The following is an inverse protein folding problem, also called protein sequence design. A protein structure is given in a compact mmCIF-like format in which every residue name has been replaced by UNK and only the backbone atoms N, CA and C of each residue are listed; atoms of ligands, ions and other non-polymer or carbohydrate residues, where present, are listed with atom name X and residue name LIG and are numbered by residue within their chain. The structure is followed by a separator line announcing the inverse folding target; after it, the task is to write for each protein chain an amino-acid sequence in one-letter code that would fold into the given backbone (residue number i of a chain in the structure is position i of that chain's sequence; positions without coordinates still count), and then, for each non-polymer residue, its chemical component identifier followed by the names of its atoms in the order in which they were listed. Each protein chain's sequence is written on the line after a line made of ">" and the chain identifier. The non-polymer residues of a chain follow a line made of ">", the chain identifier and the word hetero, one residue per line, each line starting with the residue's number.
data_IF_217631681136
#
_entry.id   IF_217631681136
#
_cell.length_a   1.000
_cell.length_b   1.000
_cell.length_c   1.000
_cell.angle_alpha   90.00
_cell.angle_beta   90.00
_cell.angle_gamma   90.00
#
_symmetry.space_group_name_H-M   'P 1'
#
loop_
_entity.id
_entity.type
_entity.pdbx_description
1 polymer ?
#
# COMPACT_ATOMS: atom_id res chain seq x y z
N UNK A 1 17.01 -3.13 -42.42
CA UNK A 1 16.52 -1.75 -41.50
C UNK A 1 15.31 -2.27 -40.78
N UNK A 2 15.80 -2.93 -39.40
CA UNK A 2 15.04 -3.16 -38.20
C UNK A 2 14.88 -2.13 -37.71
N UNK A 3 13.81 -1.56 -37.20
CA UNK A 3 13.65 -0.26 -36.44
C UNK A 3 13.31 -1.36 -35.15
N UNK A 4 14.25 -0.92 -34.03
CA UNK A 4 13.92 -1.38 -32.51
C UNK A 4 12.59 -0.51 -32.00
N UNK A 5 11.77 -1.81 -32.30
CA UNK A 5 10.28 -1.30 -31.03
C UNK A 5 10.82 -1.57 -29.72
N UNK A 6 11.26 -1.28 -28.80
CA UNK A 6 11.48 -1.31 -27.48
C UNK A 6 10.36 -0.80 -26.76
N UNK A 7 9.75 -1.75 -26.76
CA UNK A 7 8.84 -2.60 -25.62
C UNK A 7 8.14 -1.48 -24.61
N UNK A 8 7.20 -0.51 -24.73
CA UNK A 8 5.95 -0.30 -23.98
C UNK A 8 5.68 -1.32 -22.66
N UNK A 9 6.53 -1.23 -21.66
CA UNK A 9 6.05 -2.27 -20.25
C UNK A 9 5.78 -1.30 -19.55
N UNK A 10 4.07 -1.52 -19.43
CA UNK A 10 3.41 -0.78 -17.76
C UNK A 10 4.42 -0.40 -16.96
N UNK A 11 4.30 0.64 -16.59
CA UNK A 11 4.36 1.50 -15.42
C UNK A 11 4.18 2.87 -15.84
N UNK A 12 3.18 3.30 -15.73
CA UNK A 12 2.88 5.17 -15.69
C UNK A 12 2.73 5.87 -14.37
N UNK A 13 4.36 5.96 -14.02
CA UNK A 13 4.15 6.67 -13.07
C UNK A 13 3.99 8.34 -12.84
N UNK A 14 2.85 8.67 -12.01
CA UNK A 14 2.87 10.34 -11.79
C UNK A 14 4.17 10.96 -11.08
N UNK A 15 4.18 12.38 -11.82
CA UNK A 15 4.76 13.01 -11.38
C UNK A 15 4.70 13.97 -10.30
N UNK A 16 5.73 13.70 -9.12
CA UNK A 16 5.23 14.84 -7.72
C UNK A 16 4.85 16.07 -8.52
N UNK A 17 4.25 16.95 -7.75
CA UNK A 17 3.99 18.44 -8.32
C UNK A 17 5.60 19.11 -8.11
N UNK A 18 5.93 20.16 -8.81
CA UNK A 18 6.58 20.43 -9.41
C UNK A 18 7.37 21.50 -7.88
N UNK A 19 8.65 21.20 -7.41
CA UNK A 19 9.05 22.18 -6.07
C UNK A 19 10.26 21.76 -5.29
N UNK A 20 11.12 20.58 -5.84
CA UNK A 20 11.77 19.78 -4.84
C UNK A 20 13.29 20.14 -4.66
N UNK A 21 13.64 20.22 -3.83
CA UNK A 21 15.27 19.87 -3.66
C UNK A 21 15.97 18.49 -3.72
N UNK A 22 17.43 18.93 -4.25
CA UNK A 22 17.66 17.43 -4.07
C UNK A 22 19.10 17.53 -3.17
N UNK A 23 19.04 16.87 -1.89
CA UNK A 23 20.22 16.56 -1.29
C UNK A 23 20.03 15.59 -1.05
N UNK A 24 21.84 15.47 -1.39
CA UNK A 24 22.76 14.32 -1.19
C UNK A 24 23.12 14.17 -0.13
N UNK A 25 22.96 12.86 0.35
CA UNK A 25 23.48 13.00 2.05
C UNK A 25 24.49 11.60 1.96
N UNK A 26 25.34 12.21 2.53
CA UNK A 26 26.80 10.72 2.53
C UNK A 26 26.64 10.21 3.98
N UNK A 27 27.01 8.85 3.88
CA UNK A 27 26.94 7.82 5.12
C UNK A 27 27.79 8.40 5.95
N UNK A 28 27.05 8.89 7.31
CA UNK A 28 27.92 8.93 8.21
C UNK A 28 28.05 7.92 9.18
N UNK A 29 29.30 7.36 9.41
CA UNK A 29 30.31 6.62 9.50
C UNK A 29 29.31 5.05 10.07
N UNK A 30 30.33 3.86 9.18
CA UNK A 30 29.73 2.42 9.80
C UNK A 30 28.90 1.59 8.69
N UNK A 31 28.20 2.44 8.10
CA UNK A 31 27.41 2.04 6.89
C UNK A 31 27.82 1.51 5.69
N UNK A 32 27.57 1.17 5.22
CA UNK A 32 27.78 0.37 3.44
C UNK A 32 27.41 1.92 2.72
N UNK A 33 28.24 2.46 1.72
CA UNK A 33 27.36 3.84 1.06
C UNK A 33 26.60 3.42 -0.17
N UNK A 34 25.71 4.94 0.05
CA UNK A 34 24.27 4.67 -0.69
C UNK A 34 24.00 6.51 -1.11
N UNK A 35 22.91 6.29 -2.65
CA UNK A 35 22.90 7.42 -2.77
C UNK A 35 21.74 7.73 -1.89
N UNK A 36 20.89 8.81 -1.69
CA UNK A 36 19.50 8.94 -1.32
C UNK A 36 19.22 10.71 -1.65
N UNK A 37 17.75 10.55 -1.90
CA UNK A 37 17.29 12.18 -1.81
C UNK A 37 15.99 12.28 -1.15
N UNK A 38 15.71 13.51 -0.90
CA UNK A 38 14.65 13.94 -0.32
C UNK A 38 13.43 14.80 -1.35
N UNK A 39 12.34 14.77 -1.23
CA UNK A 39 10.98 15.31 -1.89
C UNK A 39 9.76 15.84 -1.06
N UNK A 40 9.83 17.22 -1.13
CA UNK A 40 8.61 17.57 -0.48
C UNK A 40 7.50 18.48 -0.99
N UNK A 41 6.51 17.70 -1.26
CA UNK A 41 5.02 17.63 -1.96
C UNK A 41 3.95 17.76 -0.94
N UNK A 42 2.59 18.59 -1.19
CA UNK A 42 1.60 18.21 -1.14
C UNK A 42 1.07 17.28 -1.58
N UNK A 43 0.07 16.54 -0.71
CA UNK A 43 -1.01 15.42 -1.24
C UNK A 43 -2.34 15.23 -0.93
N UNK A 44 -3.61 15.70 -1.04
CA UNK A 44 -4.93 16.02 -0.63
C UNK A 44 -4.69 17.33 0.26
N UNK A 45 -4.10 17.92 0.43
CA UNK A 45 -3.84 19.40 1.57
C UNK A 45 -2.63 18.45 2.60
N UNK A 46 -2.39 17.65 2.79
CA UNK A 46 -1.50 16.95 3.45
C UNK A 46 0.01 16.95 2.80
N UNK A 47 0.93 17.71 4.03
CA UNK A 47 2.17 17.53 3.85
C UNK A 47 2.68 15.97 3.67
N UNK A 48 4.01 16.35 2.64
CA UNK A 48 4.60 14.73 2.13
C UNK A 48 6.20 14.57 1.60
N UNK A 49 6.95 14.28 2.43
CA UNK A 49 7.98 13.76 2.21
C UNK A 49 8.61 12.52 1.45
N UNK A 50 8.71 12.34 0.44
CA UNK A 50 9.38 11.16 -0.14
C UNK A 50 11.03 11.60 0.11
N UNK A 51 11.24 9.55 0.89
CA UNK A 51 13.03 9.75 0.87
C UNK A 51 13.35 8.75 0.14
N UNK A 52 13.87 8.85 -0.83
CA UNK A 52 14.78 7.55 -1.79
C UNK A 52 16.09 7.17 -1.25
N UNK A 53 15.99 6.15 -1.10
CA UNK A 53 17.71 5.29 -1.52
C UNK A 53 17.87 4.74 -1.97
N UNK A 54 18.98 4.19 -2.30
CA UNK A 54 19.50 3.09 -3.21
C UNK A 54 21.19 2.64 -2.91
N UNK A 55 21.53 1.76 -2.85
CA UNK A 55 23.16 1.41 -3.13
C UNK A 55 23.89 2.61 -4.12
N UNK A 56 25.51 2.35 -4.08
CA UNK A 56 26.12 2.75 -4.75
C UNK A 56 26.75 1.79 -6.01
N UNK A 57 26.50 2.52 -7.38
CA UNK A 57 26.65 2.12 -8.88
C UNK A 57 25.19 2.18 -9.36
N UNK A 58 24.00 1.89 -8.67
CA UNK A 58 22.80 1.85 -8.69
C UNK A 58 22.19 3.84 -9.08
N UNK A 59 20.70 3.72 -9.59
CA UNK A 59 20.17 4.84 -9.60
C UNK A 59 19.02 5.02 -9.10
N UNK A 60 18.47 6.24 -8.39
CA UNK A 60 17.35 6.47 -7.52
C UNK A 60 16.06 5.36 -8.35
N UNK A 61 15.39 4.64 -7.31
CA UNK A 61 14.32 4.16 -7.81
C UNK A 61 13.13 5.40 -8.31
N UNK A 62 12.73 4.63 -9.57
CA UNK A 62 11.91 4.90 -9.78
C UNK A 62 10.46 5.56 -9.13
N UNK A 63 9.66 7.34 -9.00
CA UNK A 63 8.67 7.04 -8.18
C UNK A 63 7.71 6.05 -8.32
N UNK A 64 7.55 4.81 -7.19
CA UNK A 64 6.49 3.80 -7.73
C UNK A 64 5.28 4.66 -7.76
N UNK A 65 4.72 3.88 -8.75
CA UNK A 65 3.30 3.95 -8.68
C UNK A 65 2.16 2.68 -9.44
N UNK A 66 1.35 2.26 -7.66
CA UNK A 66 0.17 1.56 -8.49
C UNK A 66 -1.23 1.51 -9.23
N UNK A 67 -1.09 1.50 -10.95
CA UNK A 67 -2.20 0.74 -11.80
C UNK A 67 -2.52 2.45 -12.25
N UNK A 68 -2.76 2.26 -13.67
CA UNK A 68 -3.86 2.58 -14.38
C UNK A 68 -5.24 2.43 -14.11
N UNK A 69 -6.12 3.80 -13.75
CA UNK A 69 -7.27 3.75 -13.84
C UNK A 69 -7.71 4.67 -14.70
N UNK A 70 -7.56 3.76 -16.28
CA UNK A 70 -8.42 4.51 -17.27
C UNK A 70 -9.62 5.38 -17.28
N UNK A 71 -9.34 5.96 -17.33
CA UNK A 71 -11.26 7.07 -17.51
C UNK A 71 -11.54 6.43 -18.58
N UNK A 72 -12.27 5.86 -18.50
CA UNK A 72 -13.39 6.10 -19.36
C UNK A 72 -14.43 6.96 -19.28
N UNK A 73 -13.68 8.02 -19.56
CA UNK A 73 -14.87 9.25 -19.46
C UNK A 73 -14.78 9.59 -21.54
N UNK A 74 -16.02 9.12 -21.76
CA UNK A 74 -16.95 9.76 -22.82
C UNK A 74 -16.73 11.47 -22.89
N UNK A 75 -16.27 11.79 -23.62
CA UNK A 75 -16.09 13.74 -23.67
C UNK A 75 -15.14 14.43 -24.69
N UNK A 76 -15.61 14.27 -25.41
CA UNK A 76 -15.22 15.45 -26.73
C UNK A 76 -15.07 16.64 -26.15
N UNK A 77 -14.08 17.65 -26.71
CA UNK A 77 -13.75 19.27 -26.60
C UNK A 77 -12.91 19.26 -25.42
N UNK A 78 -11.84 20.18 -25.61
CA UNK A 78 -11.24 21.07 -27.03
C UNK A 78 -10.03 21.97 -26.52
N UNK A 79 -9.51 22.49 -27.52
CA UNK A 79 -8.31 23.04 -27.79
C UNK A 79 -7.90 24.31 -26.28
N UNK A 80 -7.30 24.31 -25.62
CA UNK A 80 -6.93 25.23 -24.69
C UNK A 80 -5.37 25.36 -24.69
N UNK A 81 -4.75 26.48 -25.08
CA UNK A 81 -3.26 27.34 -25.22
C UNK A 81 -3.44 27.93 -23.34
N UNK A 82 -2.14 27.78 -22.80
CA UNK A 82 -1.96 28.45 -21.22
C UNK A 82 -0.30 28.72 -21.34
N UNK A 83 0.39 29.38 -22.16
CA UNK A 83 0.81 30.58 -21.65
C UNK A 83 1.82 30.64 -20.44
N UNK A 84 3.29 31.12 -20.67
CA UNK A 84 4.22 31.22 -19.70
C UNK A 84 3.63 32.14 -18.51
N UNK A 85 4.26 31.58 -17.04
CA UNK A 85 3.82 33.18 -16.30
C UNK A 85 5.33 32.99 -15.22
N UNK A 86 5.97 33.41 -15.35
CA UNK A 86 7.34 33.79 -14.14
C UNK A 86 6.49 34.51 -12.54
N UNK A 87 7.02 33.18 -11.88
CA UNK A 87 7.32 33.36 -10.63
C UNK A 87 7.98 32.55 -9.59
N UNK A 88 9.02 32.63 -9.33
CA UNK A 88 9.88 32.94 -8.64
C UNK A 88 9.33 33.44 -7.01
N UNK A 89 9.00 31.56 -5.93
CA UNK A 89 9.80 32.68 -4.82
C UNK A 89 10.76 31.58 -4.16
N UNK A 90 11.94 32.37 -3.90
CA UNK A 90 13.09 32.30 -3.41
C UNK A 90 12.46 31.33 -1.52
N UNK A 91 13.34 30.68 -1.35
CA UNK A 91 13.57 29.76 -0.22
C UNK A 91 15.24 29.19 0.17
N UNK A 92 15.77 29.58 1.06
CA UNK A 92 17.58 29.05 1.08
C UNK A 92 17.42 28.64 2.43
N UNK A 93 17.70 27.30 2.50
CA UNK A 93 18.43 26.50 3.88
C UNK A 93 19.63 26.34 3.32
N UNK A 94 20.31 26.51 4.82
CA UNK A 94 21.83 26.37 4.93
C UNK A 94 22.24 25.21 5.58
N UNK A 95 23.15 24.16 5.10
CA UNK A 95 23.91 22.87 5.26
C UNK A 95 24.94 23.58 6.35
N UNK A 96 25.01 23.62 7.60
CA UNK A 96 26.06 24.19 8.47
C UNK A 96 26.90 22.73 8.48
N UNK A 97 28.06 22.48 8.20
CA UNK A 97 28.88 21.71 7.86
C UNK A 97 29.13 20.95 9.32
N UNK A 98 28.87 19.48 9.62
CA UNK A 98 29.96 18.81 10.24
C UNK A 98 29.21 17.34 9.70
N UNK A 99 29.51 15.95 9.54
CA UNK A 99 28.58 14.89 8.73
C UNK A 99 27.87 14.61 10.41
N UNK A 100 26.89 13.99 10.58
CA UNK A 100 25.99 12.55 11.59
C UNK A 100 24.81 13.54 12.30
N UNK A 101 24.09 13.93 11.43
CA UNK A 101 22.88 14.28 12.43
C UNK A 101 21.61 14.52 11.30
N UNK A 102 20.76 13.75 11.09
CA UNK A 102 19.50 14.56 10.09
C UNK A 102 18.33 14.35 11.85
N UNK A 103 18.41 15.43 12.53
CA UNK A 103 17.44 15.61 13.24
C UNK A 103 16.10 16.58 12.56
N UNK A 104 14.94 15.73 12.87
CA UNK A 104 13.90 16.66 12.01
C UNK A 104 13.19 18.05 12.56
N UNK A 105 13.92 18.58 13.47
CA UNK A 105 14.00 19.85 14.10
C UNK A 105 14.63 20.43 13.10
N UNK A 106 15.36 20.21 12.06
CA UNK A 106 16.40 21.38 11.42
C UNK A 106 16.55 21.22 10.19
N UNK A 107 15.62 20.18 9.31
CA UNK A 107 15.13 20.41 8.45
C UNK A 107 13.70 20.62 8.36
N UNK A 108 13.01 21.03 9.22
CA UNK A 108 11.73 22.11 9.86
C UNK A 108 11.54 22.99 10.67
N UNK A 109 12.64 24.51 10.11
CA UNK A 109 11.84 25.40 10.93
C UNK A 109 10.22 25.64 10.15
N UNK A 110 9.58 24.53 10.31
CA UNK A 110 8.32 25.20 10.30
C UNK A 110 7.81 25.86 11.97
N UNK A 111 7.91 27.66 11.82
CA UNK A 111 6.83 28.21 12.92
C UNK A 111 5.98 28.05 12.99
N UNK A 112 5.66 26.67 13.21
CA UNK A 112 3.90 25.63 13.52
C UNK A 112 4.34 25.15 15.52
N UNK A 113 4.08 26.02 16.34
CA UNK A 113 4.02 25.19 17.54
C UNK A 113 3.11 23.55 17.58
N UNK A 114 3.35 22.70 17.94
CA UNK A 114 2.57 21.35 17.86
C UNK A 114 2.80 20.80 16.67
N UNK A 115 3.92 20.46 16.35
CA UNK A 115 4.27 19.12 15.56
C UNK A 115 5.23 18.25 16.66
N UNK A 116 4.43 17.00 15.92
CA UNK A 116 5.20 15.57 16.98
C UNK A 116 6.71 15.44 16.27
N UNK A 117 7.50 15.58 17.28
CA UNK A 117 9.18 15.58 17.33
C UNK A 117 9.75 13.79 16.81
N UNK A 118 9.83 14.27 15.33
CA UNK A 118 9.79 12.50 14.62
C UNK A 118 11.45 12.52 14.42
N UNK A 119 12.30 12.03 15.03
CA UNK A 119 13.42 11.47 14.48
C UNK A 119 13.50 10.22 13.75
N UNK A 120 13.54 10.51 12.42
CA UNK A 120 13.83 9.27 11.38
C UNK A 120 15.52 9.36 10.90
N UNK A 121 15.93 8.18 11.11
CA UNK A 121 17.16 7.51 10.92
C UNK A 121 17.46 6.30 10.08
N UNK A 122 17.68 6.33 9.36
CA UNK A 122 18.26 5.60 8.41
C UNK A 122 19.53 4.85 7.93
N UNK A 123 19.85 3.65 8.07
CA UNK A 123 21.65 3.35 7.03
C UNK A 123 21.09 1.82 6.64
N UNK A 124 22.69 1.59 5.43
CA UNK A 124 22.52 0.47 5.07
C UNK A 124 23.33 -0.67 5.70
N UNK A 125 22.77 -1.80 6.68
CA UNK A 125 24.11 -2.45 7.78
C UNK A 125 24.39 -3.18 6.74
N UNK A 126 24.07 -4.01 5.87
CA UNK A 126 24.61 -4.90 4.79
C UNK A 126 24.78 -4.55 3.35
N UNK A 127 24.78 -5.34 2.35
CA UNK A 127 24.62 -5.58 1.51
C UNK A 127 23.37 -5.38 0.46
N UNK A 128 22.40 -6.21 1.83
CA UNK A 128 20.82 -6.76 1.26
C UNK A 128 20.48 -5.97 2.51
N UNK A 129 20.26 -5.17 3.31
CA UNK A 129 19.48 -5.08 4.13
C UNK A 129 20.19 -3.07 4.46
N UNK A 130 18.52 -2.57 4.46
CA UNK A 130 18.43 -1.66 5.29
C UNK A 130 17.75 -1.35 6.54
N UNK A 131 18.10 -0.74 7.88
CA UNK A 131 17.45 -0.49 9.12
C UNK A 131 17.20 0.88 9.16
N UNK A 132 16.29 1.08 9.84
CA UNK A 132 15.24 2.27 10.40
C UNK A 132 15.16 2.42 11.74
N UNK A 133 15.39 3.57 12.26
CA UNK A 133 14.95 3.90 13.43
C UNK A 133 14.25 5.09 13.91
N UNK A 134 13.25 5.06 14.22
CA UNK A 134 12.16 6.47 14.76
C UNK A 134 11.67 6.87 16.20
N UNK A 135 11.94 7.26 16.73
CA UNK A 135 11.17 7.46 18.45
C UNK A 135 9.63 7.62 18.28
N UNK A 136 9.47 6.93 19.20
CA UNK A 136 7.92 6.72 19.29
C UNK A 136 7.86 6.80 20.91
N UNK A 137 7.55 8.84 21.36
CA UNK A 137 6.91 8.45 22.92
C UNK A 137 6.08 8.07 23.87
N UNK A 138 6.13 7.84 24.91
CA UNK A 138 5.49 6.96 25.47
C UNK A 138 4.18 6.71 25.17
N UNK A 139 3.24 7.81 25.26
CA UNK A 139 1.99 7.16 25.02
C UNK A 139 1.55 7.38 23.11
N UNK A 140 2.07 7.09 22.56
CA UNK A 140 2.04 6.98 20.91
C UNK A 140 1.20 5.89 20.74
N UNK A 141 0.52 5.82 20.22
CA UNK A 141 -0.35 4.50 19.20
C UNK A 141 -0.27 4.20 17.97
N UNK A 142 0.36 2.99 17.41
CA UNK A 142 0.40 2.44 16.16
C UNK A 142 -0.62 2.09 15.67
N UNK A 143 -0.75 1.93 14.46
CA UNK A 143 -2.11 1.36 13.65
C UNK A 143 -1.50 0.73 12.46
N UNK A 144 -2.39 0.25 11.59
CA UNK A 144 -1.73 -0.03 10.18
C UNK A 144 -1.42 -1.40 9.86
N UNK A 145 -0.23 -1.78 9.01
CA UNK A 145 0.22 -2.55 8.48
C UNK A 145 -0.48 -3.48 8.02
N UNK A 146 -2.06 -3.65 7.69
CA UNK A 146 -2.57 -4.20 6.80
C UNK A 146 -2.90 -5.46 7.61
N UNK A 147 -3.09 -6.19 7.02
CA UNK A 147 -4.12 -7.80 7.88
C UNK A 147 -3.33 -8.18 8.69
N UNK A 148 -3.55 -7.89 10.26
CA UNK A 148 -2.75 -8.88 11.20
C UNK A 148 -3.88 -9.30 12.09
N UNK A 149 -3.65 -10.60 13.26
CA UNK A 149 -4.63 -10.89 13.65
C UNK A 149 -4.31 -10.35 15.10
N UNK A 150 -3.48 -9.48 15.62
CA UNK A 150 -2.90 -8.82 17.05
C UNK A 150 -4.17 -7.87 17.37
N UNK A 151 -4.15 -6.85 18.50
CA UNK A 151 -5.66 -6.28 18.37
C UNK A 151 -4.66 -4.89 17.55
N UNK A 152 -5.87 -3.99 17.84
CA UNK A 152 -5.89 -2.40 16.80
C UNK A 152 -4.50 -1.88 16.87
N UNK A 153 -4.10 -1.70 18.18
CA UNK A 153 -2.81 -0.54 18.80
C UNK A 153 -1.72 -2.15 18.69
N UNK A 154 -0.60 -1.63 17.76
CA UNK A 154 0.53 -2.61 17.49
C UNK A 154 2.01 -2.42 18.10
N UNK A 155 2.12 -1.32 18.62
CA UNK A 155 2.84 -1.41 19.36
C UNK A 155 3.55 -1.93 20.61
N UNK A 156 4.22 -2.35 21.14
CA UNK A 156 4.84 -3.51 21.68
C UNK A 156 5.10 -4.75 21.34
N UNK A 157 5.21 -4.11 20.07
CA UNK A 157 4.98 -5.71 19.18
C UNK A 157 5.79 -5.88 17.71
N UNK A 158 6.36 -7.13 17.91
CA UNK A 158 7.49 -6.70 15.75
C UNK A 158 6.25 -7.48 15.19
N UNK A 159 6.05 -7.18 13.76
CA UNK A 159 5.74 -7.23 13.03
C UNK A 159 6.39 -7.76 11.29
N UNK A 160 5.93 -8.46 10.79
CA UNK A 160 6.58 -9.33 9.70
C UNK A 160 5.70 -9.23 8.39
N UNK A 161 6.33 -8.05 6.96
CA UNK A 161 5.97 -7.94 6.01
C UNK A 161 6.10 -9.20 5.31
N UNK A 162 4.81 -10.42 4.90
CA UNK A 162 5.64 -11.48 4.08
C UNK A 162 4.52 -11.93 4.01
N UNK A 163 4.05 -12.02 2.83
CA UNK A 163 2.42 -12.87 2.28
C UNK A 163 2.88 -14.10 2.43
N UNK A 164 2.04 -15.02 3.31
CA UNK A 164 2.65 -16.23 3.47
C UNK A 164 0.73 -16.49 3.65
N UNK A 165 0.91 -18.24 3.43
CA UNK A 165 -0.20 -18.95 3.56
C UNK A 165 -0.43 -20.00 3.91
N UNK A 166 -1.03 -19.77 5.41
CA UNK A 166 -0.71 -20.75 6.76
C UNK A 166 -2.22 -21.67 7.04
N UNK A 167 -1.88 -22.73 6.90
CA UNK A 167 -2.84 -23.52 7.13
C UNK A 167 -4.19 -23.10 8.64
N UNK A 168 -3.27 -22.68 9.54
CA UNK A 168 -3.56 -22.42 10.94
C UNK A 168 -3.06 -21.03 11.77
N UNK A 169 -4.61 -20.26 11.65
CA UNK A 169 -4.54 -18.89 12.54
C UNK A 169 -4.25 -18.45 13.83
N UNK A 170 -3.48 -18.57 14.34
CA UNK A 170 -3.38 -18.02 15.49
C UNK A 170 -3.18 -16.85 15.66
N UNK A 171 -3.53 -15.91 17.16
CA UNK A 171 -2.87 -14.92 17.66
C UNK A 171 -1.63 -14.51 17.50
N UNK A 172 -0.99 -15.86 17.79
CA UNK A 172 0.88 -15.57 18.06
C UNK A 172 1.82 -15.80 16.56
N UNK A 173 0.46 -15.42 15.54
CA UNK A 173 1.12 -15.87 14.09
C UNK A 173 0.74 -14.07 13.76
N UNK A 174 2.01 -13.71 12.72
CA UNK A 174 2.32 -12.22 12.60
C UNK A 174 2.38 -11.88 10.67
N UNK A 175 2.85 -12.87 9.97
CA UNK A 175 2.71 -12.73 8.81
C UNK A 175 1.16 -13.52 7.99
N UNK A 176 0.39 -13.06 7.36
CA UNK A 176 -0.81 -13.15 6.53
C UNK A 176 -0.49 -13.26 4.87
N UNK A 177 -1.75 -13.19 4.71
CA UNK A 177 -1.96 -13.22 3.02
C UNK A 177 -1.57 -12.00 2.40
N UNK A 178 -2.10 -10.74 3.49
CA UNK A 178 -1.76 -9.23 3.40
C UNK A 178 -0.55 -8.78 3.75
N UNK A 179 0.47 -7.77 3.21
CA UNK A 179 1.34 -6.71 3.71
C UNK A 179 0.75 -5.63 3.00
N UNK A 180 0.79 -4.87 4.39
CA UNK A 180 0.08 -3.35 3.74
C UNK A 180 1.67 -2.24 4.62
N UNK A 181 2.77 -1.77 3.97
CA UNK A 181 3.65 -1.67 4.78
C UNK A 181 3.53 -0.11 4.99
N UNK A 182 2.44 -0.07 5.28
CA UNK A 182 1.65 1.71 5.82
C UNK A 182 1.22 1.58 7.47
N UNK A 183 2.05 2.25 8.07
CA UNK A 183 2.25 2.91 9.92
C UNK A 183 1.35 4.10 10.08
N UNK A 184 0.23 4.06 10.85
CA UNK A 184 -0.32 5.34 11.18
C UNK A 184 0.30 5.73 12.56
N UNK A 185 0.22 6.60 13.46
CA UNK A 185 1.42 6.76 14.65
C UNK A 185 0.39 8.15 15.27
N UNK A 186 -0.52 7.94 16.28
CA UNK A 186 -1.13 8.77 17.05
C UNK A 186 -0.30 9.07 18.08
N UNK A 187 -0.01 10.78 18.67
CA UNK A 187 0.83 11.21 19.82
C UNK A 187 -0.21 12.47 19.50
N UNK A 188 -0.30 12.42 21.17
CA UNK A 188 -0.74 14.34 21.61
C UNK A 188 -2.07 14.87 20.49
N UNK A 189 -2.96 14.16 19.97
CA UNK A 189 -3.81 14.70 19.06
C UNK A 189 -3.38 15.00 17.52
N UNK A 190 -2.29 14.73 17.39
CA UNK A 190 -1.59 14.59 15.95
C UNK A 190 -1.31 13.11 15.42
N UNK A 191 -1.27 13.13 14.16
CA UNK A 191 -0.85 11.82 13.15
C UNK A 191 0.14 11.99 12.45
N UNK A 192 1.09 10.87 12.18
CA UNK A 192 1.85 10.72 11.46
C UNK A 192 1.87 9.65 10.30
N UNK A 193 2.11 9.23 9.19
CA UNK A 193 1.55 7.79 8.45
C UNK A 193 3.29 7.54 7.93
N UNK A 194 3.50 6.55 7.92
CA UNK A 194 4.76 6.39 7.40
C UNK A 194 4.47 5.26 6.23
N UNK A 195 4.94 5.10 4.98
CA UNK A 195 4.35 4.13 3.98
C UNK A 195 5.89 3.69 3.24
N UNK A 196 6.71 2.55 3.58
CA UNK A 196 7.35 2.05 3.09
C UNK A 196 7.35 1.01 1.74
N UNK A 197 7.20 1.97 0.32
CA UNK A 197 6.86 1.64 -0.70
C UNK A 197 7.76 0.43 -1.22
N UNK A 198 7.69 -0.51 -0.52
CA UNK A 198 8.96 -1.83 -1.30
C UNK A 198 8.30 -2.93 -1.03
N UNK A 199 8.07 -4.17 -1.96
CA UNK A 199 7.68 -5.36 -1.75
C UNK A 199 8.33 -6.53 -1.18
N UNK A 200 9.56 -6.28 -1.12
CA UNK A 200 10.64 -6.96 -0.39
C UNK A 200 10.29 -7.12 1.46
N UNK A 201 10.87 -8.02 1.86
CA UNK A 201 10.27 -8.93 3.21
C UNK A 201 10.81 -7.81 4.18
N UNK A 202 9.61 -7.31 5.09
CA UNK A 202 10.11 -6.20 5.50
C UNK A 202 9.68 -6.40 7.39
N UNK A 203 10.44 -6.14 8.62
CA UNK A 203 10.27 -6.14 9.82
C UNK A 203 10.05 -4.94 10.30
N UNK A 204 9.26 -4.75 11.12
CA UNK A 204 8.76 -3.63 11.83
C UNK A 204 8.52 -4.10 13.03
N UNK A 205 9.78 -3.41 14.09
CA UNK A 205 9.82 -3.53 15.63
C UNK A 205 9.08 -2.13 16.32
N UNK A 206 8.25 -2.33 17.08
CA UNK A 206 6.78 -1.07 16.83
C UNK A 206 6.88 -1.10 18.78
N UNK A 207 8.20 -0.48 19.03
CA UNK A 207 8.66 -0.64 20.64
C UNK A 207 8.64 -1.91 21.63
N UNK A 208 8.94 -3.19 21.12
CA UNK A 208 8.81 -4.22 21.59
C UNK A 208 9.32 -4.18 22.86
N UNK A 209 10.37 -3.41 23.13
CA UNK A 209 11.17 -3.55 24.69
C UNK A 209 11.03 -2.38 25.32
N UNK A 210 9.54 -1.55 24.51
CA UNK A 210 9.37 -0.53 25.54
C UNK A 210 10.30 0.43 25.80
N UNK A 211 11.49 0.91 25.32
CA UNK A 211 12.15 1.88 25.19
C UNK A 211 12.06 3.17 24.71
N UNK A 212 11.23 3.18 23.84
CA UNK A 212 10.92 4.80 23.23
C UNK A 212 11.32 5.03 21.86
N UNK A 213 11.36 3.46 20.94
CA UNK A 213 12.04 3.26 19.60
C UNK A 213 11.34 2.24 18.70
N UNK A 214 10.73 2.94 17.66
CA UNK A 214 10.44 1.46 16.47
C UNK A 214 11.57 1.75 15.98
N UNK A 215 11.77 0.30 15.42
CA UNK A 215 12.73 -0.07 14.48
C UNK A 215 11.92 -0.57 12.78
N UNK A 216 12.94 -0.26 11.63
CA UNK A 216 12.48 -1.31 10.50
C UNK A 216 13.40 -2.05 9.90
N UNK A 217 13.52 -3.80 9.75
CA UNK A 217 14.61 -4.00 8.64
C UNK A 217 14.28 -4.12 6.98
N UNK A 218 14.48 -3.76 6.45
CA UNK A 218 13.66 -4.23 4.46
C UNK A 218 14.94 -5.04 4.00
N UNK A 219 14.43 -6.37 3.98
CA UNK A 219 15.70 -7.15 3.29
C UNK A 219 15.93 -6.53 1.40
N UNK A 220 16.36 -5.36 0.97
CA UNK A 220 16.85 -5.32 -0.44
C UNK A 220 18.35 -4.99 -0.71
N UNK A 221 18.42 -5.71 -1.97
CA UNK A 221 19.86 -4.75 -2.56
C UNK A 221 19.61 -3.71 -3.18
N UNK A 222 18.25 -3.38 -3.89
CA UNK A 222 17.81 -2.50 -4.50
C UNK A 222 17.35 -1.08 -3.86
N UNK A 223 17.14 -0.25 -4.28
CA UNK A 223 16.48 1.05 -3.95
C UNK A 223 14.97 1.01 -2.88
N UNK A 224 14.85 1.59 -2.20
CA UNK A 224 13.40 1.90 -1.57
C UNK A 224 12.78 3.25 -1.73
N UNK A 225 12.18 3.21 -1.42
CA UNK A 225 11.50 4.66 -1.19
C UNK A 225 10.31 4.95 0.10
N UNK A 226 10.15 5.71 1.13
CA UNK A 226 9.81 6.00 1.95
C UNK A 226 8.61 7.50 1.72
N UNK A 227 7.08 7.37 2.53
CA UNK A 227 6.62 8.57 2.09
C UNK A 227 5.99 8.91 3.47
N UNK A 228 6.29 9.97 4.10
CA UNK A 228 6.12 10.47 5.58
C UNK A 228 4.51 11.45 5.27
N UNK A 229 4.01 11.28 6.31
CA UNK A 229 2.69 12.54 5.66
C UNK A 229 2.60 12.73 7.28
N UNK A 230 2.33 14.05 7.50
CA UNK A 230 1.64 14.67 8.95
C UNK A 230 0.38 15.57 8.47
N UNK A 231 -0.47 14.77 9.48
CA UNK A 231 -1.66 15.71 9.60
C UNK A 231 -2.21 15.86 11.03
N UNK A 232 -3.59 16.42 11.32
CA UNK A 232 -4.26 16.62 12.37
C UNK A 232 -5.26 15.79 12.44
N UNK A 233 -5.38 14.94 11.15
CA UNK A 233 -6.55 13.55 11.43
C UNK A 233 -6.29 12.43 10.95
N UNK A 234 -6.44 11.56 10.82
CA UNK A 234 -6.27 10.39 10.58
C UNK A 234 -7.18 10.38 8.76
N UNK A 235 -8.46 10.49 8.90
CA UNK A 235 -9.28 11.08 7.29
C UNK A 235 -8.74 12.09 6.58
N UNK A 236 -7.34 12.68 6.62
CA UNK A 236 -6.51 13.29 6.13
C UNK A 236 -5.35 12.66 5.64
N UNK A 237 -5.11 11.41 6.32
CA UNK A 237 -3.70 10.63 5.63
C UNK A 237 -4.18 10.03 5.10
N UNK A 238 -5.32 9.21 5.27
CA UNK A 238 -5.69 7.87 4.44
C UNK A 238 -6.65 9.05 2.60
N UNK A 239 -6.74 10.03 2.70
CA UNK A 239 -6.90 10.34 1.58
C UNK A 239 -6.02 10.79 0.89
N UNK A 240 -4.92 11.42 1.54
CA UNK A 240 -3.22 11.28 0.68
C UNK A 240 -2.67 9.98 0.18
N UNK A 241 -3.10 9.22 1.50
CA UNK A 241 -2.42 7.89 0.77
C UNK A 241 -3.08 7.38 -0.27
N UNK A 242 -4.44 6.87 -0.61
CA UNK A 242 -5.21 6.51 -1.37
C UNK A 242 -5.13 7.75 -2.65
N UNK A 243 -5.26 9.05 -1.97
CA UNK A 243 -4.27 9.95 -3.73
C UNK A 243 -3.36 9.27 -4.30
N UNK A 244 -2.39 8.94 -3.63
CA UNK A 244 -0.97 8.93 -4.14
C UNK A 244 -1.00 7.03 -4.16
N UNK A 245 -1.93 6.34 -3.67
CA UNK A 245 -2.04 4.25 -4.10
C UNK A 245 -3.12 4.51 -4.90
N UNK A 246 -4.00 4.88 -5.70
CA UNK A 246 -5.55 4.86 -6.09
C UNK A 246 -6.50 4.63 -5.01
N UNK A 247 -7.80 4.54 -5.19
CA UNK A 247 -8.93 4.82 -4.58
C UNK A 247 -9.15 3.62 -4.48
N UNK A 248 -9.66 3.14 -4.15
CA UNK A 248 -11.03 1.57 -3.79
C UNK A 248 -11.85 1.89 -5.33
N UNK A 249 -11.90 1.39 -5.99
CA UNK A 249 -12.99 1.40 -7.11
C UNK A 249 -14.28 0.99 -6.13
N UNK A 250 -15.42 1.79 -6.81
CA UNK A 250 -17.05 1.18 -6.23
C UNK A 250 -16.84 -0.30 -6.65
N UNK A 251 -17.62 -0.90 -5.67
CA UNK A 251 -18.11 -2.22 -6.16
C UNK A 251 -19.56 -2.19 -6.61
N UNK A 252 -20.12 -3.37 -7.46
CA UNK A 252 -21.63 -3.16 -7.77
C UNK A 252 -22.26 -3.55 -6.47
N UNK A 253 -23.36 -3.20 -6.55
CA UNK A 253 -24.51 -3.14 -5.28
C UNK A 253 -24.71 -4.46 -4.46
N UNK A 254 -24.43 -5.59 -5.56
CA UNK A 254 -24.79 -7.05 -5.22
C UNK A 254 -23.46 -7.83 -4.55
N UNK A 255 -22.56 -7.02 -4.65
CA UNK A 255 -21.16 -7.38 -3.97
C UNK A 255 -21.48 -7.14 -2.54
N UNK A 256 -22.17 -6.15 -2.39
CA UNK A 256 -22.13 -5.97 -0.95
C UNK A 256 -23.55 -6.63 0.03
N UNK A 257 -24.56 -7.21 -0.58
CA UNK A 257 -25.53 -8.49 -0.30
C UNK A 257 -24.75 -9.93 0.04
N UNK A 258 -25.75 -10.74 0.65
CA UNK A 258 -25.10 -11.87 0.85
C UNK A 258 -25.19 -12.98 0.21
N UNK A 259 -23.34 -13.13 0.32
CA UNK A 259 -22.87 -14.24 -0.85
C UNK A 259 -23.01 -15.87 -0.14
N UNK A 260 -23.47 -16.75 -0.67
CA UNK A 260 -23.39 -18.17 -0.09
C UNK A 260 -22.10 -18.81 -0.69
N UNK A 261 -21.19 -19.86 -0.03
CA UNK A 261 -20.38 -19.95 -0.43
C UNK A 261 -20.13 -21.34 0.30
N UNK A 262 -18.98 -21.97 -0.30
CA UNK A 262 -18.31 -23.62 0.30
C UNK A 262 -17.70 -24.35 -0.19
N UNK A 263 -16.24 -24.60 0.17
CA UNK A 263 -15.31 -25.90 -0.59
C UNK A 263 -16.03 -27.17 -0.15
N UNK A 264 -16.36 -27.20 -1.17
CA UNK A 264 -17.11 -27.02 -2.56
C UNK A 264 -19.19 -27.50 -2.76
N UNK A 265 -19.18 -26.78 -3.65
CA UNK A 265 -20.31 -27.52 -3.92
C UNK A 265 -20.14 -28.84 -4.97
N UNK A 266 -20.63 -30.18 -4.86
CA UNK A 266 -20.47 -31.03 -5.53
C UNK A 266 -21.02 -31.33 -7.06
N UNK A 267 -21.62 -30.43 -7.42
CA UNK A 267 -21.81 -30.33 -8.61
C UNK A 267 -23.45 -29.16 -8.79
N UNK A 268 -24.48 -29.23 -10.45
CA UNK A 268 -24.84 -28.52 -10.83
C UNK A 268 -26.11 -28.79 -10.25
N UNK A 269 -26.78 -29.68 -9.61
CA UNK A 269 -28.00 -30.02 -8.77
C UNK A 269 -28.16 -29.70 -7.57
N UNK A 270 -26.48 -29.93 -6.72
CA UNK A 270 -26.76 -28.90 -5.51
C UNK A 270 -26.83 -28.01 -5.48
N UNK A 271 -26.07 -26.59 -6.43
CA UNK A 271 -26.29 -25.22 -6.44
C UNK A 271 -27.42 -24.87 -6.83
N UNK A 272 -28.19 -25.82 -7.69
CA UNK A 272 -30.00 -25.47 -7.89
C UNK A 272 -30.73 -25.49 -6.86
N UNK A 273 -30.12 -26.86 -5.98
CA UNK A 273 -31.04 -26.89 -5.01
C UNK A 273 -30.94 -26.03 -3.73
N UNK A 274 -29.62 -25.10 -3.66
CA UNK A 274 -29.30 -24.27 -2.79
C UNK A 274 -30.25 -23.20 -2.89
N UNK A 275 -29.98 -22.81 -4.10
CA UNK A 275 -30.73 -21.13 -4.85
C UNK A 275 -32.80 -21.35 -4.72
N UNK A 276 -32.60 -22.51 -5.27
CA UNK A 276 -33.78 -22.90 -4.79
C UNK A 276 -34.33 -22.67 -3.16
N UNK A 277 -33.85 -23.65 -2.22
CA UNK A 277 -33.77 -23.11 -0.72
C UNK A 277 -34.02 -21.44 -0.15
N UNK A 278 -32.83 -20.98 -0.80
CA UNK A 278 -32.89 -19.39 -0.28
C UNK A 278 -33.96 -18.64 -0.82
N UNK A 279 -34.62 -19.10 -2.13
CA UNK A 279 -36.27 -18.51 -2.50
C UNK A 279 -37.30 -18.58 -2.04
N UNK A 280 -37.39 -20.11 -2.02
CA UNK A 280 -38.69 -20.74 -0.96
C UNK A 280 -38.73 -20.39 0.51
N UNK A 281 -37.79 -20.32 1.35
CA UNK A 281 -37.28 -19.49 2.71
C UNK A 281 -37.30 -18.07 2.59
N UNK A 282 -37.92 -17.66 1.20
CA UNK A 282 -37.49 -16.09 1.36
C UNK A 282 -36.24 -15.04 2.14
N UNK A 283 -35.00 -15.83 2.06
CA UNK A 283 -33.69 -15.50 2.74
C UNK A 283 -33.12 -15.00 1.24
N UNK A 284 -32.81 -13.00 1.60
CA UNK A 284 -32.20 -12.52 0.61
C UNK A 284 -30.82 -13.29 0.28
N UNK A 285 -30.22 -13.20 -1.03
CA UNK A 285 -28.65 -13.87 -1.28
C UNK A 285 -28.72 -13.39 -2.61
N UNK A 286 -27.60 -12.84 -3.03
CA UNK A 286 -27.44 -11.89 -4.16
C UNK A 286 -26.05 -13.03 -4.95
N UNK A 287 -25.35 -13.74 -4.20
CA UNK A 287 -24.34 -14.73 -4.96
C UNK A 287 -24.14 -15.92 -4.54
N UNK A 288 -23.86 -16.84 -5.18
CA UNK A 288 -23.21 -18.10 -5.31
C UNK A 288 -21.57 -18.00 -5.58
N UNK A 289 -21.06 -18.04 -4.67
CA UNK A 289 -19.76 -18.77 -5.12
C UNK A 289 -19.11 -20.42 -5.30
N UNK A 290 -18.70 -20.87 -6.31
CA UNK A 290 -18.23 -22.02 -7.03
C UNK A 290 -16.86 -21.76 -6.73
N UNK A 291 -16.79 -22.74 -5.97
CA UNK A 291 -15.22 -23.27 -5.46
C UNK A 291 -14.04 -24.28 -6.34
N UNK A 292 -13.26 -24.72 -6.36
CA UNK A 292 -12.11 -25.10 -7.28
C UNK A 292 -12.96 -26.57 -8.19
N UNK A 293 -13.55 -27.25 -7.19
CA UNK A 293 -14.43 -28.59 -7.65
C UNK A 293 -15.07 -28.41 -9.01
N UNK A 294 -15.66 -26.74 -9.16
CA UNK A 294 -16.45 -26.82 -10.63
C UNK A 294 -15.70 -26.40 -12.09
N UNK A 295 -14.29 -26.70 -11.70
CA UNK A 295 -13.44 -26.88 -12.77
C UNK A 295 -12.86 -28.19 -13.38
N UNK A 296 -12.17 -28.73 -14.29
CA UNK A 296 -12.23 -29.95 -14.83
C UNK A 296 -10.42 -29.90 -14.47
N UNK A 297 -10.36 -30.56 -13.19
CA UNK A 297 -9.21 -31.51 -12.84
C UNK A 297 -8.55 -29.92 -12.25
N UNK A 298 -9.31 -29.21 -11.68
CA UNK A 298 -8.47 -27.78 -11.44
C UNK A 298 -7.69 -27.13 -12.42
N UNK A 299 -8.19 -27.12 -13.37
CA UNK A 299 -7.18 -26.58 -14.92
C UNK A 299 -8.41 -24.86 -14.75
N UNK A 300 -7.49 -24.15 -14.78
CA UNK A 300 -7.93 -22.19 -14.68
C UNK A 300 -9.15 -22.36 -16.26
N UNK A 301 -10.10 -21.84 -15.97
CA UNK A 301 -10.89 -21.26 -16.92
C UNK A 301 -11.59 -22.47 -17.81
N UNK A 302 -11.54 -23.45 -16.69
CA UNK A 302 -11.94 -24.95 -17.60
C UNK A 302 -13.47 -24.97 -16.42
N UNK A 303 -14.67 -25.70 -17.15
CA UNK A 303 -15.71 -27.06 -16.51
C UNK A 303 -15.45 -28.19 -16.14
N UNK A 304 -15.95 -29.05 -14.86
CA UNK A 304 -16.03 -29.90 -15.22
C UNK A 304 -17.31 -30.67 -16.09
N UNK A 305 -17.37 -31.15 -16.76
CA UNK A 305 -18.18 -31.75 -18.32
C UNK A 305 -19.27 -32.62 -17.48
N UNK A 306 -18.74 -33.57 -16.40
CA UNK A 306 -19.34 -34.36 -15.15
C UNK A 306 -20.21 -33.78 -14.73
N UNK A 307 -19.92 -32.66 -14.20
CA UNK A 307 -20.58 -32.04 -12.38
C UNK A 307 -21.36 -31.01 -12.71
N UNK A 308 -21.14 -30.37 -14.31
CA UNK A 308 -21.38 -29.23 -14.29
C UNK A 308 -21.75 -28.84 -15.97
N UNK A 309 -22.28 -30.15 -16.62
CA UNK A 309 -22.26 -30.57 -17.90
C UNK A 309 -23.30 -29.18 -18.89
N UNK A 310 -23.94 -27.81 -18.15
CA UNK A 310 -24.36 -27.34 -18.61
C UNK A 310 -23.84 -26.15 -18.01
N UNK A 311 -22.94 -25.75 -17.77
CA UNK A 311 -22.53 -24.71 -16.70
C UNK A 311 -23.26 -23.19 -17.36
N UNK A 312 -23.08 -22.94 -18.91
CA UNK A 312 -24.21 -21.74 -19.25
C UNK A 312 -25.15 -21.79 -18.52
N UNK A 313 -25.87 -22.69 -19.26
CA UNK A 313 -27.47 -22.71 -19.01
C UNK A 313 -27.43 -22.13 -16.61
N UNK A 314 -26.55 -23.30 -16.03
CA UNK A 314 -26.87 -22.83 -14.98
C UNK A 314 -26.50 -21.49 -14.53
N UNK A 315 -25.53 -20.90 -14.90
CA UNK A 315 -25.17 -19.27 -14.55
C UNK A 315 -26.95 -19.04 -15.31
N UNK A 316 -26.92 -18.74 -16.34
CA UNK A 316 -28.08 -17.93 -17.10
C UNK A 316 -29.41 -18.18 -16.20
N UNK A 317 -29.64 -19.31 -15.70
CA UNK A 317 -30.67 -19.36 -14.67
C UNK A 317 -30.82 -18.73 -12.99
N UNK A 318 -29.62 -19.39 -12.68
CA UNK A 318 -29.32 -18.70 -11.52
C UNK A 318 -29.57 -17.07 -11.64
N UNK A 319 -28.83 -16.07 -12.53
CA UNK A 319 -29.33 -14.56 -12.78
C UNK A 319 -30.04 -14.57 -12.77
N UNK A 320 -31.53 -15.32 -13.43
CA UNK A 320 -32.88 -15.35 -14.03
C UNK A 320 -33.31 -15.23 -12.24
N UNK A 321 -33.03 -16.01 -11.54
CA UNK A 321 -33.23 -16.37 -10.24
C UNK A 321 -33.34 -15.23 -9.12
N UNK A 322 -31.76 -14.32 -9.67
CA UNK A 322 -31.30 -13.03 -9.19
C UNK A 322 -30.14 -13.27 -8.28
N UNK A 323 -29.44 -14.09 -8.77
CA UNK A 323 -28.24 -14.26 -8.29
C UNK A 323 -27.18 -14.07 -9.58
N UNK A 324 -25.78 -13.40 -8.85
CA UNK A 324 -24.55 -13.93 -9.59
C UNK A 324 -23.65 -14.81 -9.14
N UNK A 325 -22.92 -15.86 -9.88
CA UNK A 325 -22.36 -16.86 -9.90
C UNK A 325 -20.48 -16.01 -9.60
N UNK A 326 -19.99 -16.92 -8.87
CA UNK A 326 -18.37 -16.05 -8.66
C UNK A 326 -17.75 -17.06 -8.75
N UNK A 327 -16.39 -17.53 -9.36
CA UNK A 327 -15.86 -18.67 -9.79
C UNK A 327 -14.36 -18.19 -9.62
#
# INVERSE_FOLDING_TARGET
>A
MAKEQTEDYWLGARKLPQGAELMLGESASHGLPFGCEFHKAEIAGVEVVRVSAWANGFTAPPASFALDLESEEDGNTGDGDFGDADAEPAYTLFASGEASRIEWGDLVETQAEGIFPFNFRFQRSVESRFDFAFDLPDDARCYGLGERLSGLNRRGAVHTLINSDNPHHLPSMDAMYKSLPLLFIWHQGQWLAMFLDSPACQKWDLDHDMVGEGKISLLTRRGWQMYLFGASSLKDLVAAYTTLTGRSKLPPLWALGHQQSRWSYPDEASVRSIAKEFRDRAIPCDTIVLDIDYMDDYRVFTTSDQRFPDFKKLVSDLYEDGFKVIT
#
